data_IF_098966085565
#
_entry.id   IF_098966085565
#
_cell.length_a   1.000
_cell.length_b   1.000
_cell.length_c   1.000
_cell.angle_alpha   90.00
_cell.angle_beta   90.00
_cell.angle_gamma   90.00
#
_symmetry.space_group_name_H-M   'P 1'
#
loop_
_entity.id
_entity.type
_entity.pdbx_description
1 polymer ?
#
# COMPACT_ATOMS: atom_id res chain seq x y z
N UNK A 1 21.92 12.55 4.58
CA UNK A 1 21.79 11.59 4.93
C UNK A 1 21.08 11.25 5.83
N UNK A 2 21.19 11.09 7.27
CA UNK A 2 20.70 11.07 8.21
C UNK A 2 19.35 11.43 8.26
N UNK A 3 18.81 12.56 7.65
CA UNK A 3 17.02 12.67 7.32
C UNK A 3 16.39 11.38 6.56
N UNK A 4 17.57 11.15 5.71
CA UNK A 4 16.93 9.87 4.71
C UNK A 4 16.67 8.80 4.52
N UNK A 5 17.69 8.09 5.75
CA UNK A 5 17.76 6.75 6.42
C UNK A 5 16.02 7.15 7.71
N UNK A 6 16.34 8.01 8.12
CA UNK A 6 15.26 8.11 9.04
C UNK A 6 14.20 8.04 8.18
N UNK A 7 13.95 8.93 7.28
CA UNK A 7 12.63 8.96 6.73
C UNK A 7 12.14 7.48 5.82
N UNK A 8 13.51 7.05 5.43
CA UNK A 8 13.57 5.38 4.71
C UNK A 8 12.66 4.15 5.66
N UNK A 9 13.05 4.64 7.03
CA UNK A 9 12.89 3.59 7.71
C UNK A 9 11.62 3.67 8.60
N UNK A 10 11.53 4.91 8.68
CA UNK A 10 9.90 5.41 8.57
C UNK A 10 8.54 4.78 7.50
N UNK A 11 9.08 5.32 6.14
CA UNK A 11 8.14 4.43 5.17
C UNK A 11 8.50 3.32 5.27
N UNK A 12 9.04 2.31 5.22
CA UNK A 12 8.80 0.97 5.70
C UNK A 12 8.25 0.45 6.65
N UNK A 13 8.28 0.66 8.00
CA UNK A 13 7.65 0.77 9.18
C UNK A 13 5.88 0.50 8.86
N UNK A 14 5.58 1.98 8.46
CA UNK A 14 4.53 2.27 7.73
C UNK A 14 3.68 1.38 7.10
N UNK A 15 4.53 0.87 6.01
CA UNK A 15 4.59 0.55 5.11
C UNK A 15 4.08 -1.34 5.61
N UNK A 16 4.81 -1.38 6.70
CA UNK A 16 4.59 -2.66 7.33
C UNK A 16 3.49 -2.90 8.35
N UNK A 17 3.08 -1.79 8.87
CA UNK A 17 1.94 -1.89 9.71
C UNK A 17 0.84 -1.61 9.07
N UNK A 18 0.58 -1.26 7.83
CA UNK A 18 -0.27 -1.37 7.29
C UNK A 18 -0.89 -2.49 6.49
N UNK A 19 0.22 -3.27 5.84
CA UNK A 19 0.22 -4.68 5.39
C UNK A 19 -0.39 -5.46 6.85
N UNK A 20 -0.30 -5.46 7.85
CA UNK A 20 -0.33 -6.31 8.61
C UNK A 20 -2.00 -5.83 9.52
N UNK A 21 -2.02 -4.26 9.16
CA UNK A 21 -3.74 -4.57 9.39
C UNK A 21 -4.63 -5.13 8.19
N UNK A 22 -4.06 -5.36 7.22
CA UNK A 22 -4.88 -5.53 6.30
C UNK A 22 -5.20 -7.48 6.07
N UNK A 23 -3.61 -8.22 6.33
CA UNK A 23 -3.64 -9.44 6.51
C UNK A 23 -4.44 -9.72 7.67
N UNK A 24 -4.00 -9.36 9.14
CA UNK A 24 -5.15 -9.55 10.36
C UNK A 24 -6.41 -8.90 9.81
N UNK A 25 -6.76 -8.66 9.02
CA UNK A 25 -8.59 -8.17 8.68
C UNK A 25 -8.69 -6.99 10.16
N UNK A 26 -7.22 -6.25 10.99
CA UNK A 26 -8.02 -4.95 11.36
C UNK A 26 -8.85 -4.14 10.89
N UNK A 27 -9.06 -4.07 10.03
CA UNK A 27 -9.84 -3.18 9.44
C UNK A 27 -11.19 -3.69 8.50
N UNK A 28 -12.16 -3.47 9.26
CA UNK A 28 -13.41 -4.50 9.70
C UNK A 28 -14.08 -3.39 8.11
N UNK A 29 -13.51 -3.72 6.51
CA UNK A 29 -14.36 -3.48 5.57
C UNK A 29 -14.15 -4.38 4.44
N UNK A 30 -15.21 -4.50 3.91
CA UNK A 30 -15.17 -6.01 2.95
C UNK A 30 -14.56 -5.44 1.75
N UNK A 31 -14.07 -4.27 1.36
CA UNK A 31 -13.32 -3.77 0.03
C UNK A 31 -12.01 -3.81 0.30
N UNK A 32 -11.44 -4.06 1.51
CA UNK A 32 -10.54 -4.48 1.93
C UNK A 32 -10.07 -5.68 1.96
N UNK A 33 -9.54 -6.35 0.75
CA UNK A 33 -9.00 -7.70 1.14
C UNK A 33 -7.28 -7.99 0.80
N UNK A 34 -7.32 -9.12 1.08
CA UNK A 34 -6.05 -10.12 1.04
C UNK A 34 -4.80 -9.83 0.15
N UNK A 35 -5.42 -9.23 -1.19
CA UNK A 35 -4.66 -9.23 -2.45
C UNK A 35 -4.37 -8.08 -2.20
N UNK A 36 -3.94 -7.16 -2.00
CA UNK A 36 -4.07 -5.20 -1.30
C UNK A 36 -2.88 -5.51 -1.01
N UNK A 37 -1.47 -4.92 -1.65
CA UNK A 37 -0.50 -4.76 -0.85
C UNK A 37 0.19 -3.06 -1.20
N UNK A 38 0.56 -2.66 -0.22
CA UNK A 38 1.83 -1.66 -0.09
C UNK A 38 2.54 -1.76 -1.00
N UNK A 39 2.48 -0.86 -2.42
CA UNK A 39 3.89 -0.04 -3.31
C UNK A 39 4.46 0.33 -2.58
N UNK A 40 4.25 1.41 -2.46
CA UNK A 40 5.49 2.35 -1.95
C UNK A 40 4.73 3.09 -0.62
N UNK A 41 5.55 4.31 0.01
CA UNK A 41 5.00 5.12 0.91
C UNK A 41 6.02 6.13 0.60
N UNK A 42 5.45 7.44 0.22
CA UNK A 42 5.92 8.62 0.17
C UNK A 42 5.68 9.52 1.16
N UNK A 43 6.83 10.14 1.76
CA UNK A 43 6.32 11.48 2.63
C UNK A 43 6.72 12.53 2.20
N UNK A 44 6.05 13.77 2.56
CA UNK A 44 6.25 15.43 1.68
C UNK A 44 7.74 15.78 2.72
N UNK A 45 8.23 16.59 1.89
CA UNK A 45 9.32 17.26 2.43
C UNK A 45 9.49 17.87 4.25
N UNK A 46 8.13 18.12 4.74
CA UNK A 46 7.95 18.37 5.99
C UNK A 46 7.79 17.64 6.91
N UNK A 47 7.67 15.87 6.66
CA UNK A 47 7.06 15.21 6.63
C UNK A 47 5.91 14.70 7.84
N UNK A 48 4.81 16.39 6.86
CA UNK A 48 3.41 16.21 7.71
C UNK A 48 2.41 14.77 6.83
N UNK A 49 2.54 14.78 5.60
CA UNK A 49 2.04 14.17 4.88
C UNK A 49 2.68 12.85 4.50
N UNK A 50 1.63 12.06 4.38
CA UNK A 50 2.56 10.59 3.38
C UNK A 50 1.61 10.21 2.72
N UNK A 51 1.80 9.65 1.05
CA UNK A 51 1.16 9.34 0.33
C UNK A 51 1.49 7.62 0.34
N UNK A 52 0.38 6.63 0.68
CA UNK A 52 0.13 5.48 0.57
C UNK A 52 -0.15 4.52 -0.67
N UNK A 53 0.72 4.25 -1.92
CA UNK A 53 0.20 3.98 -3.10
C UNK A 53 -0.06 2.28 -2.85
N UNK A 54 -1.69 1.68 -3.20
CA UNK A 54 -1.48 0.49 -2.42
C UNK A 54 -1.72 -0.27 -4.48
N UNK A 55 -1.78 -1.14 -4.48
CA UNK A 55 -2.04 -2.03 -5.76
C UNK A 55 -2.37 -3.09 -5.39
N UNK A 56 -2.73 -3.83 -6.31
CA UNK A 56 -3.67 -5.46 -5.94
C UNK A 56 -2.94 -6.40 -7.31
N UNK A 57 -3.00 -7.53 -6.51
CA UNK A 57 -2.34 -8.90 -7.78
C UNK A 57 -3.55 -9.23 -8.40
N UNK A 58 -4.33 -8.94 -7.63
CA UNK A 58 -6.21 -9.62 -8.50
C UNK A 58 -6.53 -8.42 -9.33
N UNK A 59 -6.94 -9.25 -10.75
CA UNK A 59 -7.01 -8.21 -11.63
C UNK A 59 -8.42 -8.43 -11.52
N UNK A 60 -9.24 -7.18 -11.73
CA UNK A 60 -10.38 -6.92 -11.74
C UNK A 60 -11.09 -6.48 -10.24
N UNK A 61 -10.56 -7.21 -9.28
CA UNK A 61 -10.86 -6.20 -8.16
C UNK A 61 -11.02 -4.74 -7.85
N UNK A 62 -12.02 -4.70 -7.34
CA UNK A 62 -12.16 -2.86 -7.53
C UNK A 62 -11.29 -2.09 -6.41
N UNK A 63 -9.99 -2.29 -7.42
CA UNK A 63 -8.52 -0.97 -6.39
C UNK A 63 -9.14 0.61 -5.93
N UNK A 64 -10.17 1.59 -6.90
CA UNK A 64 -10.88 2.27 -6.45
C UNK A 64 -11.38 2.24 -4.77
N UNK A 65 -12.75 1.15 -5.19
CA UNK A 65 -13.75 0.57 -3.99
C UNK A 65 -11.78 0.88 -2.48
N UNK A 66 -11.58 -0.26 -2.90
CA UNK A 66 -10.63 -0.39 -1.60
C UNK A 66 -9.99 0.61 -1.55
N UNK A 67 -9.41 1.70 -2.37
CA UNK A 67 -8.57 2.84 -1.66
C UNK A 67 -9.63 3.86 -1.22
N UNK A 68 -10.32 3.54 -1.75
CA UNK A 68 -11.68 4.79 -1.06
C UNK A 68 -11.89 4.38 0.75
N UNK A 69 -12.16 3.03 0.72
CA UNK A 69 -12.35 2.34 1.91
C UNK A 69 -10.97 2.40 2.69
N UNK A 70 -10.00 2.19 2.29
CA UNK A 70 -8.57 3.10 3.35
C UNK A 70 -9.11 4.49 3.61
N UNK A 71 -9.16 5.34 2.59
CA UNK A 71 -8.76 6.52 3.19
C UNK A 71 -10.76 6.53 4.29
N UNK A 72 -11.47 6.21 3.84
CA UNK A 72 -12.86 6.21 5.39
C UNK A 72 -11.73 5.75 6.41
N UNK A 73 -10.90 4.46 6.40
CA UNK A 73 -10.49 4.14 7.53
C UNK A 73 -9.46 4.40 8.21
N UNK A 74 -8.93 5.93 7.23
CA UNK A 74 -7.56 6.39 7.95
C UNK A 74 -7.24 6.57 9.05
N UNK A 75 -8.43 7.25 9.87
CA UNK A 75 -8.18 7.73 11.25
C UNK A 75 -7.90 6.53 12.20
N UNK A 76 -8.38 5.39 11.83
CA UNK A 76 -8.13 4.27 12.59
C UNK A 76 -6.53 3.81 11.92
N UNK A 77 -6.78 4.06 11.04
CA UNK A 77 -5.15 3.10 10.68
C UNK A 77 -3.99 4.23 11.32
N UNK A 78 -4.16 5.57 11.66
CA UNK A 78 -3.09 6.38 12.27
C UNK A 78 -2.84 6.34 13.15
N UNK A 79 -4.41 5.89 14.01
CA UNK A 79 -4.65 5.83 15.80
C UNK A 79 -3.60 4.39 15.92
N UNK A 80 -3.44 3.27 14.93
CA UNK A 80 -3.07 2.16 15.26
C UNK A 80 -1.36 2.22 15.23
N UNK A 81 -0.91 3.20 14.11
CA UNK A 81 0.22 3.35 14.16
C UNK A 81 0.84 4.15 15.42
N UNK A 82 -0.23 5.26 15.43
CA UNK A 82 0.41 6.27 16.66
C UNK A 82 0.63 5.11 17.91
N UNK A 83 0.25 4.31 18.16
CA UNK A 83 0.08 3.02 19.30
C UNK A 83 1.61 2.62 19.23
N UNK A 84 1.81 1.98 17.70
CA UNK A 84 3.11 1.41 18.05
C UNK A 84 4.42 1.90 17.56
N UNK A 85 4.18 3.58 17.21
CA UNK A 85 5.79 4.26 16.92
C UNK A 85 6.18 5.17 18.12
N UNK A 86 5.06 5.29 18.92
CA UNK A 86 5.88 6.61 20.23
C UNK A 86 5.79 7.55 19.78
N UNK A 87 5.71 8.19 18.60
CA UNK A 87 5.84 9.49 18.14
C UNK A 87 4.93 10.47 18.32
N UNK A 88 5.47 11.56 18.82
CA UNK A 88 4.56 12.61 19.10
C UNK A 88 3.42 13.06 18.02
N UNK A 89 3.30 12.40 16.71
CA UNK A 89 2.49 12.89 16.01
C UNK A 89 2.96 11.91 14.46
N UNK A 90 1.63 11.09 13.75
CA UNK A 90 1.76 10.19 12.92
C UNK A 90 1.78 11.29 11.62
N UNK A 91 2.11 11.44 10.66
CA UNK A 91 2.05 11.76 9.12
C UNK A 91 0.49 11.87 9.03
N UNK A 92 -0.18 12.30 7.90
CA UNK A 92 -1.33 12.68 7.70
C UNK A 92 -1.59 11.15 6.22
N UNK A 93 -1.87 10.55 6.56
CA UNK A 93 -2.06 9.28 5.51
C UNK A 93 -3.30 9.80 4.65
N UNK A 94 -2.85 9.44 3.21
CA UNK A 94 -3.25 9.55 1.89
C UNK A 94 -3.58 8.34 0.76
N UNK A 95 -4.21 7.50 0.96
CA UNK A 95 -4.16 5.90 -0.10
C UNK A 95 -4.48 6.36 -1.55
N UNK A 96 -3.59 6.20 -2.06
CA UNK A 96 -3.60 6.75 -3.37
C UNK A 96 -3.19 4.71 -4.18
N UNK A 97 -4.33 5.31 -5.51
CA UNK A 97 -4.27 3.72 -6.39
C UNK A 97 -3.01 3.83 -7.36
N UNK A 98 -2.32 2.56 -7.16
CA UNK A 98 -0.98 2.16 -8.15
C UNK A 98 -1.84 1.23 -9.17
N UNK A 99 -1.42 1.56 -10.26
CA UNK A 99 -1.58 0.09 -11.19
C UNK A 99 -0.57 -0.66 -11.60
N UNK A 100 0.83 -0.27 -11.27
CA UNK A 100 2.04 -0.68 -11.91
C UNK A 100 2.26 -2.38 -11.38
N UNK A 101 1.75 -2.31 -10.37
CA UNK A 101 1.37 -4.32 -10.18
C UNK A 101 1.23 -4.79 -10.95
N UNK A 102 -0.62 -4.87 -11.03
CA UNK A 102 -1.63 -5.18 -11.72
C UNK A 102 -1.27 -5.51 -13.12
N UNK A 103 -0.27 -4.07 -13.84
CA UNK A 103 0.12 -3.80 -15.27
C UNK A 103 1.64 -4.89 -15.48
N UNK A 104 2.32 -4.52 -14.61
CA UNK A 104 3.61 -5.69 -14.74
C UNK A 104 3.14 -7.33 -14.56
N UNK A 105 2.01 -7.73 -14.01
CA UNK A 105 1.39 -8.93 -13.63
C UNK A 105 0.98 -9.87 -15.31
N UNK A 106 0.44 -8.69 -16.19
CA UNK A 106 -0.29 -8.75 -17.43
C UNK A 106 0.94 -9.04 -18.17
N UNK A 107 1.56 -7.76 -18.00
CA UNK A 107 2.45 -8.13 -19.30
C UNK A 107 3.46 -9.34 -19.05
N UNK A 108 3.75 -9.81 -17.79
CA UNK A 108 4.63 -11.32 -17.55
C UNK A 108 3.98 -12.67 -17.94
N UNK A 109 2.28 -12.39 -18.41
CA UNK A 109 1.74 -13.01 -18.71
C UNK A 109 1.12 -12.94 -19.75
N UNK A 110 1.62 -12.12 -20.96
CA UNK A 110 1.66 -11.84 -22.07
C UNK A 110 2.67 -12.47 -22.70
N UNK A 111 3.79 -12.11 -21.57
CA UNK A 111 5.22 -12.39 -22.19
C UNK A 111 5.52 -13.99 -22.56
N UNK A 112 4.90 -14.87 -21.21
CA UNK A 112 4.62 -16.22 -21.22
C UNK A 112 4.28 -16.82 -22.23
N UNK A 113 2.90 -16.22 -22.62
CA UNK A 113 1.96 -16.65 -23.52
C UNK A 113 2.78 -17.32 -24.90
N UNK A 114 3.25 -15.95 -25.44
CA UNK A 114 4.70 -15.83 -25.91
C UNK A 114 5.54 -16.48 -26.39
N UNK A 115 5.92 -17.01 -24.96
CA UNK A 115 7.25 -17.93 -25.52
C UNK A 115 6.91 -19.23 -25.39
N UNK A 116 5.58 -19.81 -24.74
CA UNK A 116 4.77 -20.99 -25.02
C UNK A 116 4.91 -21.30 -25.74
N UNK A 117 4.13 -20.52 -26.97
CA UNK A 117 3.56 -20.60 -28.32
C UNK A 117 4.94 -20.55 -29.31
N UNK A 118 5.79 -19.90 -28.83
CA UNK A 118 7.44 -19.94 -29.64
C UNK A 118 8.00 -21.31 -29.31
N UNK A 119 7.46 -21.75 -28.36
CA UNK A 119 8.32 -23.61 -28.06
C UNK A 119 7.93 -24.48 -28.62
N UNK A 120 6.12 -24.27 -29.05
CA UNK A 120 5.56 -25.21 -29.67
C UNK A 120 5.87 -24.62 -31.49
#
# INVERSE_FOLDING_TARGET
MYKSIKKFKLESFIAQEIGNLIVSRGIKDPRIHSFLTVVKVEFSKDLINAKVFMGSIKEGASLDNAVKALNNAKGFIQSQIIKRIKVRSTPKLLFVKDDSLSKSFYVNKIIEGLNTAREN
#
